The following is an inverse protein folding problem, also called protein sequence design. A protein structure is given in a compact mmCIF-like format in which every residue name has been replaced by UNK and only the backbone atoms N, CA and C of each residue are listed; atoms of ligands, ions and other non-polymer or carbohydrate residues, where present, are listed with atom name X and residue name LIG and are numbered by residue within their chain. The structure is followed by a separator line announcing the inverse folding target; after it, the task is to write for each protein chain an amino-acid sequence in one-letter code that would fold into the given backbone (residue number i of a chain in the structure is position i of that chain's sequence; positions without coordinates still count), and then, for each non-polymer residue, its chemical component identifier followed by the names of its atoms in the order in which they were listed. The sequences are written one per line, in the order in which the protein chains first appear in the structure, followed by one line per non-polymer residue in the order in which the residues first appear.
data_IF_776310641931
#
_entry.id   IF_776310641931
#
_cell.length_a   1.000
_cell.length_b   1.000
_cell.length_c   1.000
_cell.angle_alpha   90.00
_cell.angle_beta   90.00
_cell.angle_gamma   90.00
#
_symmetry.space_group_name_H-M   'P 1'
#
loop_
_entity.id
_entity.type
_entity.pdbx_description
1 polymer ?
#
# COMPACT_ATOMS: atom_id res chain seq x y z
N UNK A 1 -56.25 -24.21 -23.64
CA UNK A 1 -56.71 -25.92 -23.55
C UNK A 1 -55.28 -26.77 -23.14
N UNK A 2 -55.37 -27.69 -22.05
CA UNK A 2 -56.01 -28.49 -21.63
C UNK A 2 -55.42 -29.19 -20.43
N UNK A 3 -54.94 -29.51 -19.49
CA UNK A 3 -55.64 -30.54 -18.49
C UNK A 3 -54.93 -32.20 -18.66
N UNK A 4 -54.47 -32.13 -17.15
CA UNK A 4 -54.08 -33.62 -17.04
C UNK A 4 -52.35 -34.00 -17.26
N UNK A 5 -52.53 -34.19 -15.44
CA UNK A 5 -52.67 -35.09 -14.67
C UNK A 5 -52.18 -36.65 -15.23
N UNK A 6 -51.54 -37.24 -14.56
CA UNK A 6 -51.20 -38.85 -14.75
C UNK A 6 -49.69 -39.00 -15.22
N UNK A 7 -49.05 -39.71 -14.64
CA UNK A 7 -48.68 -40.54 -13.42
C UNK A 7 -47.12 -41.25 -13.29
N UNK A 8 -47.28 -41.00 -11.35
CA UNK A 8 -46.60 -42.26 -10.79
C UNK A 8 -44.73 -41.92 -11.32
N UNK A 9 -44.22 -41.86 -10.58
CA UNK A 9 -42.85 -42.55 -9.62
C UNK A 9 -42.05 -42.41 -8.40
N UNK A 10 -42.96 -42.57 -7.98
CA UNK A 10 -42.55 -43.37 -5.70
C UNK A 10 -41.63 -42.57 -5.75
N UNK A 11 -41.26 -42.06 -4.50
CA UNK A 11 -41.47 -42.55 -3.05
C UNK A 11 -41.25 -43.92 -3.05
N UNK A 12 -39.93 -44.18 -2.54
CA UNK A 12 -39.63 -45.59 -1.69
C UNK A 12 -39.05 -45.07 -0.26
N UNK A 13 -39.40 -44.34 0.69
CA UNK A 13 -40.08 -45.24 2.02
C UNK A 13 -39.05 -46.32 2.07
N UNK A 14 -38.29 -46.33 2.31
CA UNK A 14 -37.51 -47.00 3.05
C UNK A 14 -38.61 -47.95 3.93
N UNK A 15 -39.13 -48.88 3.47
CA UNK A 15 -40.15 -50.33 4.63
C UNK A 15 -38.78 -50.82 6.03
N UNK A 16 -39.34 -50.37 6.81
CA UNK A 16 -39.36 -51.76 8.07
C UNK A 16 -39.52 -53.40 7.76
N UNK A 17 -38.53 -54.04 8.65
CA UNK A 17 -39.57 -54.34 9.47
C UNK A 17 -38.45 -54.45 11.15
N UNK A 18 -38.04 -53.89 12.19
CA UNK A 18 -39.59 -54.24 13.19
C UNK A 18 -39.74 -53.13 14.57
N UNK A 19 -40.95 -52.47 13.85
CA UNK A 19 -41.66 -51.84 15.30
C UNK A 19 -42.17 -53.16 16.22
N UNK A 20 -41.65 -53.24 17.47
CA UNK A 20 -42.39 -54.09 18.62
C UNK A 20 -43.91 -52.97 19.09
N UNK A 21 -44.64 -52.61 17.74
CA UNK A 21 -45.86 -52.27 18.33
C UNK A 21 -46.46 -52.86 19.93
N UNK A 22 -46.55 -52.78 20.94
CA UNK A 22 -46.91 -52.73 22.33
C UNK A 22 -48.58 -53.91 21.70
N UNK A 23 -47.91 -54.96 21.73
CA UNK A 23 -49.27 -55.88 21.26
C UNK A 23 -49.16 -56.09 23.37
N UNK A 24 -50.53 -55.34 24.09
CA UNK A 24 -50.58 -55.63 25.33
C UNK A 24 -51.38 -57.14 24.99
N UNK A 25 -50.48 -58.35 25.54
CA UNK A 25 -50.73 -59.76 25.91
C UNK A 25 -50.60 -59.45 27.03
N UNK A 26 -51.89 -60.17 27.82
CA UNK A 26 -51.93 -60.28 29.27
C UNK A 26 -51.18 -62.04 29.31
N UNK A 27 -50.19 -62.04 30.56
CA UNK A 27 -50.05 -62.98 31.28
C UNK A 27 -48.70 -63.89 30.73
N UNK A 28 -47.66 -63.21 31.64
CA UNK A 28 -46.66 -64.09 31.59
C UNK A 28 -46.03 -63.05 32.88
N UNK A 29 -45.87 -63.49 34.34
CA UNK A 29 -45.38 -63.65 35.36
C UNK A 29 -43.58 -64.16 35.17
N UNK A 30 -42.88 -63.40 35.09
CA UNK A 30 -41.49 -63.59 35.38
C UNK A 30 -40.21 -63.26 34.80
N UNK A 31 -39.57 -62.75 35.54
CA UNK A 31 -37.68 -62.53 35.34
C UNK A 31 -36.70 -62.21 34.55
N UNK A 32 -36.96 -60.17 34.44
CA UNK A 32 -35.93 -59.91 34.44
C UNK A 32 -36.00 -58.64 34.42
N UNK A 33 -35.25 -58.49 36.28
CA UNK A 33 -35.21 -57.46 37.18
C UNK A 33 -33.95 -57.10 36.14
N UNK A 34 -33.78 -56.31 35.54
CA UNK A 34 -33.22 -55.21 35.24
C UNK A 34 -32.57 -54.07 36.19
N UNK A 35 -31.79 -53.97 37.09
CA UNK A 35 -31.74 -53.38 38.03
C UNK A 35 -31.71 -51.71 37.51
N UNK A 36 -33.12 -51.15 37.85
CA UNK A 36 -33.06 -49.97 37.63
C UNK A 36 -32.20 -48.61 38.28
N UNK A 37 -31.11 -49.49 39.25
CA UNK A 37 -30.36 -48.67 39.80
C UNK A 37 -28.73 -48.85 38.79
N UNK A 38 -28.32 -49.91 38.23
CA UNK A 38 -27.54 -49.84 37.37
C UNK A 38 -27.71 -49.22 36.03
N UNK A 39 -28.46 -49.64 35.63
CA UNK A 39 -29.06 -48.28 34.41
C UNK A 39 -28.77 -47.03 34.62
N UNK A 40 -28.95 -46.27 36.10
CA UNK A 40 -28.96 -44.89 36.56
C UNK A 40 -27.89 -44.78 36.31
N UNK A 41 -26.89 -45.29 36.86
CA UNK A 41 -25.76 -45.36 37.41
C UNK A 41 -24.77 -45.46 36.11
N UNK A 42 -25.14 -46.14 35.08
CA UNK A 42 -24.22 -46.15 33.65
C UNK A 42 -25.15 -44.80 33.00
N UNK A 43 -26.20 -44.26 33.25
CA UNK A 43 -26.50 -43.23 32.24
C UNK A 43 -25.93 -41.84 33.33
N UNK A 44 -25.67 -41.95 34.64
CA UNK A 44 -24.56 -40.98 35.28
C UNK A 44 -23.24 -40.61 35.34
N UNK A 45 -22.56 -41.59 34.60
CA UNK A 45 -21.44 -42.04 34.31
C UNK A 45 -21.13 -41.60 32.87
N UNK A 46 -22.43 -42.23 31.92
CA UNK A 46 -22.11 -41.25 30.73
C UNK A 46 -22.49 -39.75 30.83
N UNK A 47 -23.22 -39.04 31.49
CA UNK A 47 -23.55 -37.43 31.71
C UNK A 47 -22.00 -36.86 31.89
N UNK A 48 -21.48 -37.51 32.83
CA UNK A 48 -20.24 -37.29 33.79
C UNK A 48 -19.13 -37.08 32.27
N UNK A 49 -19.31 -38.27 31.57
CA UNK A 49 -18.21 -38.08 30.23
C UNK A 49 -18.34 -36.71 29.53
N UNK A 50 -20.12 -36.87 29.15
CA UNK A 50 -20.13 -35.91 28.11
C UNK A 50 -20.00 -34.64 28.83
N UNK A 51 -20.20 -34.01 30.01
CA UNK A 51 -19.56 -32.87 30.52
C UNK A 51 -18.25 -32.57 30.52
N UNK A 52 -17.68 -34.01 31.21
CA UNK A 52 -16.00 -33.47 30.85
C UNK A 52 -15.49 -33.36 29.83
N UNK A 53 -15.88 -33.98 28.48
CA UNK A 53 -15.75 -33.61 27.07
C UNK A 53 -16.19 -31.79 26.68
N UNK A 54 -17.33 -31.32 27.63
CA UNK A 54 -17.50 -30.14 26.92
C UNK A 54 -16.62 -29.41 28.00
N UNK A 55 -16.28 -29.49 28.69
CA UNK A 55 -15.44 -28.77 29.73
C UNK A 55 -14.13 -28.77 29.33
N UNK A 56 -13.60 -29.64 28.51
CA UNK A 56 -12.40 -29.15 27.74
C UNK A 56 -12.62 -29.03 26.74
N UNK A 57 -13.33 -29.40 25.84
CA UNK A 57 -12.90 -28.53 24.70
C UNK A 57 -13.65 -26.95 25.03
N UNK A 58 -14.32 -26.84 26.20
CA UNK A 58 -14.64 -24.88 26.11
C UNK A 58 -13.16 -24.41 26.61
N UNK A 59 -12.22 -25.34 27.34
CA UNK A 59 -11.09 -24.69 27.97
C UNK A 59 -9.98 -24.59 26.78
N UNK A 60 -9.98 -25.36 25.98
CA UNK A 60 -9.17 -25.06 24.85
C UNK A 60 -9.49 -24.36 24.39
N UNK A 61 -10.73 -23.60 24.09
CA UNK A 61 -11.51 -22.77 23.05
C UNK A 61 -11.40 -21.25 23.75
N UNK A 62 -11.46 -21.34 25.41
CA UNK A 62 -11.05 -20.10 26.06
C UNK A 62 -9.55 -19.86 26.20
N UNK A 63 -8.65 -20.85 25.82
CA UNK A 63 -6.81 -20.72 26.48
C UNK A 63 -6.54 -20.41 24.66
N UNK A 64 -7.10 -21.02 23.32
CA UNK A 64 -6.65 -19.98 22.21
C UNK A 64 -7.08 -19.06 21.99
N UNK A 65 -8.65 -18.27 22.43
CA UNK A 65 -9.13 -16.97 22.64
C UNK A 65 -8.34 -15.83 23.45
N UNK A 66 -7.34 -16.68 24.62
CA UNK A 66 -6.50 -15.53 25.48
C UNK A 66 -5.08 -15.57 24.92
N UNK A 67 -4.87 -16.79 24.08
CA UNK A 67 -3.27 -16.65 23.18
C UNK A 67 -3.82 -15.84 22.38
N UNK A 68 -4.77 -15.38 21.59
CA UNK A 68 -4.78 -14.77 20.24
C UNK A 68 -4.97 -12.97 21.05
N UNK A 69 -6.11 -13.23 22.24
CA UNK A 69 -5.98 -11.87 22.91
C UNK A 69 -4.31 -11.34 23.47
N UNK A 70 -3.46 -12.01 24.14
CA UNK A 70 -2.38 -11.71 24.21
C UNK A 70 -1.28 -10.67 23.36
N UNK A 71 -1.27 -12.20 22.15
CA UNK A 71 -1.00 -11.84 21.33
C UNK A 71 -1.22 -10.39 20.26
N UNK A 72 -2.90 -10.15 20.13
CA UNK A 72 -3.30 -9.19 19.80
C UNK A 72 -3.03 -7.69 20.55
N UNK A 73 -2.81 -7.99 21.75
CA UNK A 73 -2.35 -6.55 22.89
C UNK A 73 -0.35 -6.61 22.47
N UNK A 74 -0.24 -7.43 22.35
CA UNK A 74 1.20 -7.07 22.19
C UNK A 74 1.58 -6.43 20.64
N UNK A 75 0.60 -6.34 19.80
CA UNK A 75 1.10 -5.77 18.35
C UNK A 75 0.63 -4.56 18.50
N UNK A 76 -0.26 -3.93 19.44
CA UNK A 76 -1.01 -2.80 19.56
C UNK A 76 -0.08 -1.81 19.69
N UNK A 77 0.84 -1.72 20.76
CA UNK A 77 2.00 -0.69 20.89
C UNK A 77 2.89 -0.38 19.51
N UNK A 78 3.13 -1.46 18.62
CA UNK A 78 4.15 -1.31 17.53
C UNK A 78 3.43 -1.15 16.34
N UNK A 79 2.00 -0.74 16.25
CA UNK A 79 1.05 -0.04 15.48
C UNK A 79 0.43 1.48 15.79
N UNK A 80 0.78 1.11 16.84
CA UNK A 80 1.13 2.53 17.78
C UNK A 80 2.11 3.50 16.77
N UNK A 81 3.09 2.89 17.31
CA UNK A 81 4.33 3.61 16.93
C UNK A 81 4.53 4.31 15.39
N UNK A 82 3.94 3.02 14.66
CA UNK A 82 3.97 2.91 13.04
C UNK A 82 3.37 4.05 12.35
N UNK A 83 1.90 3.93 13.52
CA UNK A 83 0.52 5.00 13.45
C UNK A 83 1.08 6.77 13.64
N UNK A 84 1.93 6.54 14.64
CA UNK A 84 2.66 8.43 15.04
C UNK A 84 3.81 8.25 14.21
N UNK A 85 4.54 7.63 13.97
CA UNK A 85 5.37 7.99 12.60
C UNK A 85 4.83 8.25 11.25
N UNK A 86 4.15 7.61 11.10
CA UNK A 86 3.05 7.75 9.79
C UNK A 86 2.66 9.27 9.95
N UNK A 87 1.80 9.58 10.90
CA UNK A 87 0.81 10.32 11.26
C UNK A 87 1.67 12.07 11.17
N UNK A 88 3.16 11.68 12.01
CA UNK A 88 4.35 13.01 12.16
C UNK A 88 4.74 13.07 10.29
N UNK A 89 5.03 12.27 9.59
CA UNK A 89 5.29 12.22 8.22
C UNK A 89 3.91 13.05 7.33
N UNK A 90 3.21 12.47 7.61
CA UNK A 90 1.84 12.98 7.05
C UNK A 90 1.71 14.76 7.23
N UNK A 91 1.65 14.95 7.95
CA UNK A 91 1.62 16.24 8.79
C UNK A 91 2.74 16.96 8.45
N UNK A 92 3.85 16.87 8.17
CA UNK A 92 5.07 17.57 7.97
C UNK A 92 4.64 17.35 5.98
N UNK A 93 4.25 16.79 5.35
CA UNK A 93 4.56 16.58 4.02
C UNK A 93 3.01 17.65 3.77
N UNK A 94 2.11 17.72 4.46
CA UNK A 94 1.18 18.48 4.43
C UNK A 94 1.13 19.98 4.71
N UNK A 95 2.08 20.29 5.49
CA UNK A 95 2.40 21.42 6.12
C UNK A 95 4.14 22.00 5.63
N UNK A 96 4.28 21.67 4.12
CA UNK A 96 5.23 22.04 3.05
C UNK A 96 4.44 21.71 2.10
N UNK A 97 3.27 21.04 1.73
CA UNK A 97 2.57 21.36 0.60
C UNK A 97 2.54 22.39 -0.25
N UNK A 98 1.70 23.66 0.04
CA UNK A 98 1.86 24.82 -0.13
C UNK A 98 2.75 25.49 -0.63
N UNK A 99 4.47 25.00 -0.09
CA UNK A 99 5.74 26.12 -0.38
C UNK A 99 5.70 24.95 -1.88
N UNK A 100 5.91 23.84 -1.84
CA UNK A 100 6.03 22.66 -2.48
C UNK A 100 5.21 23.06 -4.06
N UNK A 101 3.90 23.01 -4.00
CA UNK A 101 3.06 23.41 -5.16
C UNK A 101 3.51 24.93 -5.53
N UNK A 102 4.23 26.26 -4.76
CA UNK A 102 4.13 27.38 -4.91
C UNK A 102 5.27 27.23 -5.79
N UNK A 103 6.32 26.23 -5.58
CA UNK A 103 8.54 26.16 -6.21
C UNK A 103 7.23 25.57 -7.60
N UNK A 104 6.34 24.17 -7.56
CA UNK A 104 6.36 23.97 -8.93
C UNK A 104 6.15 24.99 -9.74
N UNK A 105 4.77 25.33 -9.30
CA UNK A 105 4.20 26.63 -10.45
C UNK A 105 5.11 27.74 -11.16
N UNK A 106 5.88 28.27 -10.26
CA UNK A 106 6.88 29.10 -10.18
C UNK A 106 7.85 28.52 -10.91
N UNK A 107 8.42 27.05 -11.16
CA UNK A 107 8.85 26.58 -12.25
C UNK A 107 8.31 26.25 -13.49
N UNK A 108 7.12 26.07 -13.25
CA UNK A 108 6.24 26.37 -14.69
C UNK A 108 6.19 27.34 -15.45
N UNK A 109 6.24 28.04 -14.78
CA UNK A 109 6.05 29.62 -15.15
C UNK A 109 6.92 30.09 -15.79
N UNK A 110 8.55 29.56 -15.05
CA UNK A 110 9.51 29.85 -15.23
C UNK A 110 10.01 29.26 -17.29
N UNK A 111 9.39 27.84 -16.64
CA UNK A 111 9.94 27.26 -18.14
C UNK A 111 10.09 27.93 -19.56
N UNK A 112 9.11 28.73 -20.05
CA UNK A 112 8.61 29.57 -20.99
C UNK A 112 9.83 30.46 -21.64
N UNK A 113 10.32 30.94 -20.51
CA UNK A 113 11.61 32.26 -20.45
C UNK A 113 12.47 31.63 -20.24
N UNK A 114 12.94 30.51 -19.47
CA UNK A 114 14.27 29.48 -19.90
C UNK A 114 14.56 29.15 -20.82
N UNK A 115 13.10 28.26 -21.72
CA UNK A 115 13.52 27.96 -22.82
C UNK A 115 14.19 28.70 -24.09
N UNK A 116 13.29 30.09 -23.83
CA UNK A 116 13.58 31.31 -24.50
C UNK A 116 15.16 31.65 -24.54
N UNK A 117 15.61 31.63 -23.93
CA UNK A 117 17.16 32.14 -23.00
C UNK A 117 17.99 31.46 -23.59
N UNK A 118 17.84 30.26 -23.73
CA UNK A 118 18.78 28.66 -24.14
C UNK A 118 18.75 28.85 -25.61
N UNK A 119 17.33 29.41 -25.89
CA UNK A 119 17.52 29.40 -27.58
C UNK A 119 18.26 30.84 -28.29
N UNK A 120 18.02 31.80 -27.37
CA UNK A 120 18.85 33.13 -27.21
C UNK A 120 20.44 32.77 -27.19
N UNK A 121 21.04 31.91 -26.70
CA UNK A 121 22.51 31.74 -26.38
C UNK A 121 22.68 30.53 -27.47
N UNK A 122 22.05 29.42 -28.01
CA UNK A 122 22.39 28.80 -29.05
C UNK A 122 22.04 29.46 -30.53
N UNK A 123 21.61 30.23 -30.88
CA UNK A 123 21.29 31.48 -32.08
C UNK A 123 23.05 32.18 -31.80
N UNK A 124 23.00 32.40 -30.28
CA UNK A 124 24.58 33.79 -30.89
C UNK A 124 25.60 33.01 -30.90
N UNK A 125 25.58 31.63 -30.08
CA UNK A 125 26.44 30.68 -30.85
C UNK A 125 26.59 30.39 -31.91
N UNK A 126 25.63 29.83 -32.65
CA UNK A 126 25.83 29.52 -34.19
C UNK A 126 26.08 30.79 -35.08
N UNK A 127 25.79 32.21 -34.62
CA UNK A 127 26.31 33.15 -35.26
C UNK A 127 28.21 33.47 -35.05
N UNK A 128 28.34 32.88 -34.01
CA UNK A 128 29.51 33.27 -33.57
C UNK A 128 30.36 32.33 -34.12
N UNK A 129 30.21 30.78 -34.42
CA UNK A 129 30.76 29.88 -34.63
C UNK A 129 30.53 30.09 -36.37
N UNK A 130 30.24 30.67 -36.83
CA UNK A 130 30.00 31.09 -38.32
C UNK A 130 31.01 32.27 -38.58
N UNK A 131 30.66 33.51 -37.61
CA UNK A 131 31.97 34.17 -37.66
C UNK A 131 33.53 34.14 -37.23
N UNK A 132 33.65 32.88 -37.04
CA UNK A 132 34.87 32.42 -36.53
C UNK A 132 35.35 31.54 -37.92
N UNK A 133 34.58 30.71 -38.28
CA UNK A 133 34.54 29.97 -39.62
C UNK A 133 35.15 31.06 -41.04
N UNK A 134 34.62 32.11 -41.16
CA UNK A 134 34.17 33.07 -42.02
C UNK A 134 36.33 33.70 -42.01
N UNK A 135 35.67 34.14 -40.70
CA UNK A 135 37.52 35.12 -40.23
C UNK A 135 38.74 33.78 -40.58
N UNK A 136 38.19 32.59 -40.35
CA UNK A 136 39.46 31.84 -40.81
C UNK A 136 39.81 31.60 -42.25
N UNK A 137 38.34 31.30 -42.83
CA UNK A 137 38.44 30.94 -44.39
C UNK A 137 39.06 32.64 -44.82
N UNK A 138 39.22 33.71 -44.73
CA UNK A 138 39.51 35.14 -45.03
C UNK A 138 41.49 34.97 -44.59
N UNK A 139 42.02 34.41 -43.36
CA UNK A 139 42.67 34.32 -43.08
C UNK A 139 43.63 33.29 -43.83
N UNK A 140 43.26 32.65 -44.17
CA UNK A 140 43.72 30.97 -44.94
C UNK A 140 44.08 31.73 -46.66
N UNK A 141 43.31 32.60 -46.91
CA UNK A 141 43.09 33.28 -48.12
C UNK A 141 44.61 33.92 -48.07
N UNK A 142 44.64 34.93 -47.18
CA UNK A 142 45.05 36.08 -47.42
C UNK A 142 46.92 35.22 -46.90
N UNK A 143 46.57 34.70 -46.18
CA UNK A 143 48.17 33.92 -46.28
C UNK A 143 48.74 33.42 -47.39
N UNK A 144 47.94 32.50 -48.39
CA UNK A 144 48.22 32.18 -49.44
C UNK A 144 48.61 33.02 -50.46
N UNK A 145 48.21 34.50 -50.11
CA UNK A 145 48.63 35.47 -51.25
C UNK A 145 49.73 36.05 -50.73
N UNK A 146 49.89 36.25 -49.32
CA UNK A 146 51.19 37.03 -48.70
C UNK A 146 52.82 36.29 -49.20
N UNK A 147 53.51 36.66 -49.16
CA UNK A 147 55.02 36.41 -49.50
C UNK A 147 55.57 35.69 -48.40
N UNK A 148 56.19 34.43 -48.69
CA UNK A 148 57.08 33.95 -47.44
C UNK A 148 57.19 34.23 -46.16
N UNK A 149 58.32 35.84 -46.76
CA UNK A 149 59.04 36.36 -45.59
C UNK A 149 57.94 37.32 -44.66
N UNK A 150 56.88 37.40 -44.79
CA UNK A 150 55.84 38.01 -44.52
C UNK A 150 54.45 37.06 -43.60
N UNK A 151 54.42 35.85 -44.17
CA UNK A 151 53.56 34.63 -43.92
C UNK A 151 53.33 34.63 -42.00
N UNK A 152 54.91 34.63 -41.37
CA UNK A 152 54.68 34.30 -40.26
C UNK A 152 54.43 35.27 -39.18
N UNK A 153 54.16 37.00 -39.70
CA UNK A 153 53.76 37.82 -38.61
C UNK A 153 52.27 37.82 -39.34
N UNK A 154 51.91 37.05 -40.33
CA UNK A 154 50.24 37.52 -40.30
C UNK A 154 49.67 36.04 -39.67
N UNK A 155 50.36 34.56 -39.89
CA UNK A 155 50.12 33.78 -38.71
C UNK A 155 49.69 33.88 -37.38
N UNK A 156 50.69 34.70 -37.19
CA UNK A 156 50.62 35.50 -35.69
C UNK A 156 49.42 36.47 -35.23
N UNK A 157 49.08 37.17 -36.57
CA UNK A 157 47.79 38.00 -36.48
C UNK A 157 46.68 37.47 -36.14
N UNK A 158 46.51 36.12 -37.42
CA UNK A 158 45.39 34.38 -37.36
C UNK A 158 45.54 34.21 -36.04
N UNK A 159 46.34 33.98 -35.03
CA UNK A 159 46.19 33.19 -34.15
C UNK A 159 45.87 33.53 -32.85
N UNK A 160 45.97 34.86 -32.83
CA UNK A 160 45.77 36.45 -31.65
C UNK A 160 44.40 36.28 -31.74
N UNK A 161 43.43 36.68 -33.37
CA UNK A 161 42.35 37.20 -33.35
C UNK A 161 41.70 35.83 -33.28
N UNK A 162 41.90 34.45 -33.83
CA UNK A 162 41.13 33.44 -33.59
C UNK A 162 41.21 32.69 -31.94
N UNK A 163 42.03 33.13 -30.78
CA UNK A 163 42.08 32.79 -29.91
C UNK A 163 40.85 33.63 -29.12
N UNK A 164 40.84 35.15 -29.04
CA UNK A 164 40.21 36.19 -29.26
C UNK A 164 38.65 35.60 -28.96
N UNK A 165 38.55 35.23 -30.19
CA UNK A 165 37.24 35.07 -31.25
C UNK A 165 36.79 33.89 -30.07
N UNK A 166 37.47 32.80 -29.89
CA UNK A 166 37.24 30.99 -29.00
C UNK A 166 36.93 31.61 -27.56
N UNK A 167 37.97 32.96 -27.02
CA UNK A 167 37.32 33.14 -25.63
C UNK A 167 36.10 34.14 -25.80
N UNK A 168 35.71 34.55 -26.39
CA UNK A 168 34.36 35.14 -26.53
C UNK A 168 33.47 33.92 -26.64
N UNK A 169 33.54 33.24 -27.67
CA UNK A 169 32.71 31.80 -27.99
C UNK A 169 32.09 30.95 -26.20
N UNK A 170 33.72 30.63 -25.75
CA UNK A 170 33.58 30.12 -24.60
C UNK A 170 33.08 30.96 -23.46
N UNK A 171 33.05 32.54 -23.16
CA UNK A 171 32.41 33.04 -22.64
C UNK A 171 30.99 32.62 -22.60
N UNK A 172 30.13 33.01 -23.45
CA UNK A 172 28.72 32.55 -23.81
C UNK A 172 28.44 31.11 -23.78
N UNK A 173 29.35 30.55 -24.26
CA UNK A 173 29.08 29.26 -23.75
C UNK A 173 28.70 29.23 -22.06
N UNK A 174 29.57 29.36 -21.49
CA UNK A 174 29.34 29.11 -19.76
C UNK A 174 28.73 29.92 -19.27
N UNK A 175 27.89 31.23 -20.21
CA UNK A 175 26.89 32.16 -19.66
C UNK A 175 25.08 30.75 -19.74
N UNK A 176 25.54 30.21 -21.17
CA UNK A 176 24.80 29.18 -21.28
C UNK A 176 24.72 27.77 -20.18
N UNK A 177 25.82 27.15 -19.97
CA UNK A 177 26.02 26.11 -18.92
C UNK A 177 25.35 26.79 -17.89
N UNK A 178 25.92 27.73 -16.97
CA UNK A 178 25.10 28.85 -16.03
C UNK A 178 23.46 28.82 -15.82
N UNK A 179 23.41 28.80 -16.67
CA UNK A 179 21.65 29.20 -17.16
C UNK A 179 20.87 27.49 -17.13
N UNK A 180 21.85 26.63 -17.52
CA UNK A 180 21.52 25.19 -17.73
C UNK A 180 21.34 24.15 -16.54
N UNK A 181 22.12 25.06 -15.49
CA UNK A 181 22.67 23.83 -14.35
C UNK A 181 21.59 24.89 -13.27
N UNK A 182 21.19 26.25 -13.40
CA UNK A 182 19.97 26.54 -12.89
C UNK A 182 18.65 25.76 -12.63
N UNK A 183 18.33 25.49 -14.24
CA UNK A 183 17.59 24.68 -14.30
C UNK A 183 17.09 23.27 -14.13
N UNK A 184 18.43 22.50 -13.80
CA UNK A 184 18.64 21.24 -13.69
C UNK A 184 18.45 21.22 -11.99
N UNK A 185 18.87 22.32 -11.51
CA UNK A 185 19.23 22.35 -10.12
C UNK A 185 17.29 22.54 -9.30
N UNK A 186 16.55 23.23 -10.31
CA UNK A 186 15.28 23.08 -10.13
C UNK A 186 14.50 21.84 -10.62
N UNK A 187 14.92 21.00 -11.25
CA UNK A 187 14.30 19.89 -11.73
C UNK A 187 14.72 19.16 -10.90
N UNK A 188 15.97 18.65 -10.44
CA UNK A 188 16.14 18.14 -9.38
C UNK A 188 15.96 18.15 -7.91
N UNK A 189 15.31 19.28 -7.80
CA UNK A 189 14.31 19.65 -6.63
C UNK A 189 12.93 18.79 -6.61
N UNK A 190 12.68 18.73 -8.29
CA UNK A 190 10.98 18.07 -8.30
C UNK A 190 10.92 16.96 -8.29
N UNK A 191 12.21 16.25 -8.94
CA UNK A 191 12.56 14.67 -9.09
C UNK A 191 12.14 13.87 -7.47
N UNK A 192 13.13 14.96 -6.35
CA UNK A 192 12.92 14.54 -5.20
C UNK A 192 12.09 14.79 -4.41
N UNK A 193 11.13 15.53 -4.67
CA UNK A 193 9.79 15.43 -4.16
C UNK A 193 8.51 14.45 -5.05
N UNK A 194 8.64 14.60 -6.32
CA UNK A 194 8.10 12.91 -6.23
C UNK A 194 8.48 11.56 -6.00
N UNK A 195 9.96 11.31 -5.80
CA UNK A 195 10.18 10.63 -4.61
C UNK A 195 9.52 10.11 -3.30
N UNK A 196 9.34 11.33 -2.84
CA UNK A 196 9.28 11.40 -1.38
C UNK A 196 7.29 11.54 -1.50
N UNK A 197 6.54 11.63 -2.34
CA UNK A 197 5.33 11.07 -2.94
C UNK A 197 5.02 10.14 -2.76
N UNK A 198 5.88 9.22 -3.55
CA UNK A 198 5.59 7.80 -4.39
C UNK A 198 6.24 7.31 -3.05
N UNK A 199 6.85 7.12 -2.15
CA UNK A 199 7.14 6.92 -0.97
C UNK A 199 5.73 6.78 -0.11
N UNK A 200 5.31 7.85 -0.22
CA UNK A 200 4.08 7.62 0.79
C UNK A 200 2.83 7.26 0.46
N UNK A 201 3.05 7.18 -1.27
CA UNK A 201 2.01 6.32 -1.99
C UNK A 201 1.93 4.91 -1.19
N UNK A 202 2.95 4.41 -1.23
CA UNK A 202 3.21 2.87 -1.13
C UNK A 202 2.96 2.50 0.91
N UNK A 203 3.80 3.57 1.57
CA UNK A 203 3.15 2.97 2.66
C UNK A 203 1.89 2.79 2.85
N UNK A 204 0.90 4.17 2.19
CA UNK A 204 -0.80 4.36 2.56
C UNK A 204 -1.25 2.93 2.66
N UNK A 205 -1.38 2.13 1.94
CA UNK A 205 -1.85 0.62 1.68
C UNK A 205 -1.62 0.29 2.58
N UNK A 206 -0.37 -0.39 3.06
CA UNK A 206 0.11 -1.16 3.68
C UNK A 206 -0.42 -0.79 5.21
N UNK A 207 0.04 0.41 5.73
CA UNK A 207 -1.02 0.89 7.03
C UNK A 207 -2.53 0.80 7.11
N UNK A 208 -3.00 1.14 6.00
CA UNK A 208 -4.45 0.71 5.83
C UNK A 208 -4.94 -0.75 6.14
N UNK A 209 -4.42 -1.83 5.86
CA UNK A 209 -4.44 -2.69 5.52
C UNK A 209 -4.06 -3.33 6.97
N UNK A 210 -3.21 -2.83 7.55
CA UNK A 210 -2.64 -3.12 9.41
C UNK A 210 -3.71 -2.72 9.91
N UNK A 211 -4.16 -1.47 9.83
CA UNK A 211 -5.69 -1.24 10.60
C UNK A 211 -6.59 -1.45 10.08
N UNK A 212 -6.72 -2.29 9.18
CA UNK A 212 -7.93 -3.06 8.76
C UNK A 212 -8.06 -4.88 9.94
N UNK A 213 -6.62 -5.36 9.84
CA UNK A 213 -6.60 -6.35 10.73
C UNK A 213 -6.75 -6.53 12.22
N UNK A 214 -5.93 -5.36 12.81
CA UNK A 214 -6.76 -4.61 14.16
C UNK A 214 -7.85 -4.64 14.17
N UNK A 215 -8.91 -3.64 13.28
CA UNK A 215 -10.46 -3.50 13.52
C UNK A 215 -10.80 -4.70 13.49
N UNK A 216 -11.15 -6.13 12.90
CA UNK A 216 -11.52 -7.12 12.60
C UNK A 216 -11.27 -7.99 14.11
N UNK A 217 -9.77 -7.94 14.91
CA UNK A 217 -9.36 -8.52 15.87
C UNK A 217 -10.08 -7.81 17.15
N UNK A 218 -10.01 -6.53 17.13
CA UNK A 218 -11.02 -5.91 18.27
C UNK A 218 -12.75 -5.98 18.45
N UNK A 219 -12.98 -6.03 16.99
CA UNK A 219 -14.48 -6.17 17.03
C UNK A 219 -14.30 -7.87 17.28
N UNK A 220 -13.93 -8.70 17.38
CA UNK A 220 -13.96 -10.02 17.43
C UNK A 220 -14.41 -10.36 19.14
N UNK A 221 -13.38 -9.26 19.97
CA UNK A 221 -13.14 -9.36 21.23
C UNK A 221 -14.91 -8.67 21.79
N UNK A 222 -15.28 -7.59 21.31
CA UNK A 222 -16.16 -7.47 21.30
C UNK A 222 -17.84 -7.72 21.38
N UNK A 223 -18.06 -8.98 20.80
CA UNK A 223 -19.37 -9.92 20.36
C UNK A 223 -19.07 -10.93 21.85
N UNK A 224 -18.03 -11.46 22.15
CA UNK A 224 -18.16 -12.10 23.36
C UNK A 224 -18.70 -11.67 24.88
N UNK A 225 -18.59 -10.45 25.23
CA UNK A 225 -19.05 -9.81 26.45
C UNK A 225 -20.19 -9.20 26.21
N UNK A 226 -21.11 -9.77 25.05
CA UNK A 226 -22.64 -8.71 25.35
C UNK A 226 -23.72 -10.29 26.01
N UNK A 227 -22.93 -11.37 26.13
CA UNK A 227 -24.29 -12.57 26.17
C UNK A 227 -24.17 -12.87 27.96
N UNK A 228 -23.65 -12.04 28.52
CA UNK A 228 -23.92 -12.87 30.11
C UNK A 228 -24.89 -12.28 31.48
N UNK A 229 -25.67 -11.29 30.27
CA UNK A 229 -26.68 -10.60 31.78
C UNK A 229 -28.26 -10.39 30.93
N UNK A 230 -28.60 -11.87 31.10
CA UNK A 230 -29.69 -12.06 31.24
C UNK A 230 -29.95 -13.23 32.12
N UNK A 231 -30.45 -13.22 32.97
CA UNK A 231 -30.51 -14.46 34.23
C UNK A 231 -31.71 -14.29 35.52
N UNK A 232 -32.71 -13.86 35.03
CA UNK A 232 -33.81 -13.64 36.25
C UNK A 232 -33.74 -13.89 37.31
N UNK A 233 -33.78 -12.97 38.25
CA UNK A 233 -34.71 -13.15 39.69
C UNK A 233 -36.14 -12.91 39.84
N UNK A 234 -36.40 -14.62 39.54
CA UNK A 234 -38.24 -14.43 39.74
C UNK A 234 -38.77 -14.56 41.04
N UNK A 235 -40.18 -14.52 40.77
CA UNK A 235 -40.87 -14.05 42.12
C UNK A 235 -40.81 -14.92 42.87
N UNK A 236 -40.91 -14.61 44.13
CA UNK A 236 -41.03 -15.44 45.80
C UNK A 236 -42.45 -14.71 46.20
N UNK A 237 -43.59 -15.14 45.93
CA UNK A 237 -45.01 -15.03 46.68
C UNK A 237 -44.52 -14.62 48.50
N UNK A 238 -45.62 -13.49 49.01
CA UNK A 238 -46.26 -14.49 50.27
C UNK A 238 -46.20 -14.55 51.46
N UNK A 239 -46.08 -13.74 52.35
CA UNK A 239 -46.74 -13.49 53.88
C UNK A 239 -47.01 -11.93 54.94
#
# INVERSE_FOLDING_TARGET
MSTGHEYQGLLALNRDPDYPGVRMNHNSLNNYVGHPLEDYQVQLMLLEQQNKKRLLMAREEYKEHVDAQVTALQTIPSVLDQLNVAHISVKELLANLPTYFHKIEDFKSSIPGDIKTLQDYEEKLDKKEAEIRSLEIRYNELIHMTPAAQQGELQQVRDKAMLTMHQVREGLTRDRDNSVEKIEEKNGLIERLGGALGKSGELLPELIEDLKKLALILRDVQMDNSNDSIGTIGDTHGG
#
